data_IF_428480923362
#
_entry.id   IF_428480923362
#
_cell.length_a   1.000
_cell.length_b   1.000
_cell.length_c   1.000
_cell.angle_alpha   90.00
_cell.angle_beta   90.00
_cell.angle_gamma   90.00
#
_symmetry.space_group_name_H-M   'P 1'
#
loop_
_entity.id
_entity.type
_entity.pdbx_description
1 polymer ?
#
# COMPACT_ATOMS: atom_id res chain seq x y z
N UNK A 1 -10.08 15.49 -21.58
CA UNK A 1 -9.30 14.37 -21.21
C UNK A 1 -9.78 13.36 -20.12
N UNK A 2 -8.71 11.64 -20.51
CA UNK A 2 -9.63 10.87 -19.73
C UNK A 2 -8.24 10.58 -19.11
N UNK A 3 -8.19 10.27 -17.23
CA UNK A 3 -7.16 9.45 -16.72
C UNK A 3 -7.79 8.16 -16.49
N UNK A 4 -6.70 7.49 -16.33
CA UNK A 4 -6.71 5.46 -15.85
C UNK A 4 -5.79 6.13 -15.06
N UNK A 5 -6.08 4.61 -13.90
CA UNK A 5 -5.21 3.90 -13.03
C UNK A 5 -4.81 2.95 -12.97
N UNK A 6 -3.51 1.96 -12.87
CA UNK A 6 -3.17 1.06 -13.50
C UNK A 6 -2.45 0.42 -12.13
N UNK A 7 -2.96 -0.90 -11.53
CA UNK A 7 -2.17 -1.04 -10.38
C UNK A 7 -1.27 -2.69 -10.69
N UNK A 8 -0.17 -3.15 -10.57
CA UNK A 8 0.70 -3.56 -10.82
C UNK A 8 0.53 -4.99 -10.29
N UNK A 9 0.46 -6.20 -10.91
CA UNK A 9 0.21 -7.50 -10.23
C UNK A 9 1.70 -7.78 -9.35
N UNK A 10 1.88 -9.28 -9.15
CA UNK A 10 2.73 -9.87 -8.23
C UNK A 10 4.02 -9.81 -9.40
N UNK A 11 5.33 -9.70 -8.59
CA UNK A 11 6.33 -9.81 -8.84
C UNK A 11 7.37 -8.36 -9.29
N UNK A 12 6.07 -7.34 -9.58
CA UNK A 12 6.78 -5.79 -9.03
C UNK A 12 7.41 -5.61 -7.72
N UNK A 13 6.99 -6.39 -6.29
CA UNK A 13 7.07 -5.80 -5.24
C UNK A 13 8.84 -5.55 -5.33
N UNK A 14 9.65 -5.01 -3.81
CA UNK A 14 10.83 -4.61 -3.55
C UNK A 14 10.53 -4.68 -2.14
N UNK A 15 11.80 -5.19 -1.31
CA UNK A 15 12.18 -5.07 -0.13
C UNK A 15 11.73 -3.97 0.41
N UNK A 16 10.83 -3.31 1.62
CA UNK A 16 10.44 -2.03 1.96
C UNK A 16 9.61 -1.25 1.29
N UNK A 17 9.23 -1.87 0.43
CA UNK A 17 8.27 -1.23 -0.74
C UNK A 17 7.32 -1.07 0.45
N UNK A 18 6.46 0.53 0.10
CA UNK A 18 5.65 1.08 0.85
C UNK A 18 5.96 1.51 2.03
N UNK A 19 6.85 1.60 2.68
CA UNK A 19 7.44 2.07 4.05
C UNK A 19 7.38 3.36 4.05
N UNK A 20 7.92 4.40 3.11
CA UNK A 20 8.27 5.73 2.72
C UNK A 20 6.67 6.59 3.40
N UNK A 21 5.63 5.81 2.56
CA UNK A 21 4.12 5.92 2.34
C UNK A 21 3.66 5.76 4.20
N UNK A 22 3.98 4.47 4.57
CA UNK A 22 2.93 3.93 5.97
C UNK A 22 4.63 5.33 7.01
N UNK A 23 5.24 5.77 6.96
CA UNK A 23 5.81 6.95 7.81
C UNK A 23 5.13 7.76 7.44
N UNK A 24 4.97 8.13 6.84
CA UNK A 24 4.48 10.02 5.97
C UNK A 24 3.51 10.11 6.19
N UNK A 25 2.46 8.83 6.08
CA UNK A 25 1.11 9.39 5.82
C UNK A 25 0.34 8.45 7.12
N UNK A 26 -0.98 9.13 7.59
CA UNK A 26 -1.57 8.30 8.57
C UNK A 26 -2.38 7.40 7.78
N UNK A 27 -3.11 7.67 6.90
CA UNK A 27 -3.85 6.55 6.37
C UNK A 27 -3.74 6.04 5.71
N UNK A 28 -2.25 5.81 5.85
CA UNK A 28 -1.33 4.72 5.24
C UNK A 28 -0.99 3.72 6.41
N UNK A 29 -1.08 4.46 7.53
CA UNK A 29 -0.72 3.38 8.62
C UNK A 29 -2.01 2.49 8.95
N UNK A 30 -3.20 3.00 8.86
CA UNK A 30 -4.73 3.06 9.07
C UNK A 30 -5.13 1.55 8.05
N UNK A 31 -4.98 1.73 6.59
CA UNK A 31 -5.04 0.43 6.02
C UNK A 31 -4.40 -0.68 6.25
N UNK A 32 -2.95 -0.50 6.83
CA UNK A 32 -1.79 -1.46 6.91
C UNK A 32 -2.64 -2.19 8.32
N UNK A 33 -3.01 -1.82 8.93
CA UNK A 33 -3.76 -1.68 10.68
C UNK A 33 -4.91 -2.33 9.76
N UNK A 34 -5.64 -2.41 9.16
CA UNK A 34 -6.90 -3.63 8.62
C UNK A 34 -6.56 -4.53 8.29
N UNK A 35 -5.11 -4.58 7.64
CA UNK A 35 -5.07 -5.50 6.51
C UNK A 35 -4.62 -6.69 7.72
N UNK A 36 -3.45 -6.01 8.79
CA UNK A 36 -3.05 -6.84 9.67
C UNK A 36 -4.29 -7.54 10.83
N UNK A 37 -5.24 -6.51 11.37
CA UNK A 37 -6.67 -7.51 11.51
C UNK A 37 -7.28 -8.14 11.38
N UNK A 38 -7.60 -8.09 9.38
CA UNK A 38 -7.84 -9.21 8.74
C UNK A 38 -6.95 -10.60 8.63
N UNK A 39 -5.75 -10.75 9.06
CA UNK A 39 -5.11 -11.59 9.06
C UNK A 39 -4.86 -12.34 10.60
N UNK A 40 -5.61 -11.95 10.95
CA UNK A 40 -5.32 -12.46 12.66
C UNK A 40 -6.52 -13.34 12.96
#
# INVERSE_FOLDING_TARGET
MSQAFLFPGQGSQAVGMGKDVYEAFSVARDVFQEVDDALH
#
